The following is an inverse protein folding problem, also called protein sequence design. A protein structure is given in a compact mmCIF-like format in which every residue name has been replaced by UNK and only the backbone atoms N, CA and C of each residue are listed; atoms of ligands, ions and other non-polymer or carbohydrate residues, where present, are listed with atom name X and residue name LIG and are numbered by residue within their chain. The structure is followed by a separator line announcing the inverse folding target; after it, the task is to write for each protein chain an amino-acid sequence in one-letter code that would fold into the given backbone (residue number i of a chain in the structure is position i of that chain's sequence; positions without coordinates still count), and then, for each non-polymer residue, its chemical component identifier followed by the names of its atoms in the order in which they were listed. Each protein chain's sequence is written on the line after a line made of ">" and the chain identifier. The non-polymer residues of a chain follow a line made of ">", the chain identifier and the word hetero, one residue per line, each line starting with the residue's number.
data_IF_483098467010
#
_entry.id   IF_483098467010
#
_cell.length_a   1.000
_cell.length_b   1.000
_cell.length_c   1.000
_cell.angle_alpha   90.00
_cell.angle_beta   90.00
_cell.angle_gamma   90.00
#
_symmetry.space_group_name_H-M   'P 1'
#
loop_
_entity.id
_entity.type
_entity.pdbx_description
1 polymer ?
#
# COMPACT_ATOMS: atom_id res chain seq x y z
N UNK A 1 9.03 -15.16 1.78
CA UNK A 1 7.42 -15.56 1.62
C UNK A 1 6.83 -14.53 2.28
N UNK A 2 5.17 -14.31 1.84
CA UNK A 2 4.48 -13.27 2.78
C UNK A 2 3.74 -14.31 4.31
N UNK A 3 3.34 -13.23 5.39
CA UNK A 3 2.99 -14.03 6.14
C UNK A 3 1.36 -14.12 5.77
N UNK A 4 0.73 -15.07 6.56
CA UNK A 4 -0.74 -15.57 6.14
C UNK A 4 -1.69 -13.96 6.42
N UNK A 5 -1.15 -13.44 7.72
CA UNK A 5 -1.75 -11.98 7.55
C UNK A 5 -1.85 -11.19 6.31
N UNK A 6 -0.50 -11.12 5.48
CA UNK A 6 -0.45 -10.44 4.24
C UNK A 6 -0.92 -11.10 3.17
N UNK A 7 -0.77 -12.27 2.94
CA UNK A 7 -1.86 -13.08 2.22
C UNK A 7 -3.10 -13.10 2.46
N UNK A 8 -3.97 -12.84 3.22
CA UNK A 8 -5.53 -12.60 3.47
C UNK A 8 -5.43 -10.84 3.05
N UNK A 9 -4.79 -9.90 3.06
CA UNK A 9 -5.03 -8.71 2.59
C UNK A 9 -5.03 -8.73 1.34
N UNK A 10 -3.62 -9.31 0.92
CA UNK A 10 -4.05 -9.27 -0.36
C UNK A 10 -4.95 -10.27 -1.49
N UNK A 11 -5.61 -11.05 -0.72
CA UNK A 11 -6.62 -11.63 -1.91
C UNK A 11 -7.94 -11.09 -1.37
N UNK A 12 -7.64 -9.83 -1.02
CA UNK A 12 -9.10 -8.96 -0.82
C UNK A 12 -8.67 -8.00 -2.21
N UNK A 13 -7.57 -7.72 -2.83
CA UNK A 13 -6.91 -6.76 -3.68
C UNK A 13 -7.99 -7.20 -5.05
N UNK A 14 -8.74 -6.66 -5.76
CA UNK A 14 -9.16 -6.84 -6.58
C UNK A 14 -8.28 -7.35 -7.90
N UNK A 15 -8.51 -7.71 -8.90
CA UNK A 15 -7.69 -8.56 -9.94
C UNK A 15 -7.15 -7.21 -10.60
N UNK A 16 -6.09 -6.81 -11.22
CA UNK A 16 -6.16 -5.91 -12.25
C UNK A 16 -5.92 -4.27 -11.65
N UNK A 17 -6.54 -4.38 -9.81
CA UNK A 17 -6.43 -2.70 -9.69
C UNK A 17 -5.17 -2.45 -9.62
N UNK A 18 -5.05 -0.68 -9.58
CA UNK A 18 -3.76 0.12 -9.32
C UNK A 18 -4.10 0.22 -7.64
N UNK A 19 -2.91 -0.50 -7.05
CA UNK A 19 -2.60 -0.44 -5.31
C UNK A 19 -2.08 0.30 -5.28
N UNK A 20 -2.57 1.44 -3.59
CA UNK A 20 -1.46 2.26 -2.73
C UNK A 20 -1.28 1.64 -1.30
N UNK A 21 -0.16 0.95 -1.32
CA UNK A 21 -0.33 -0.28 -0.03
C UNK A 21 0.52 1.35 0.88
N UNK A 22 -0.02 1.86 1.77
CA UNK A 22 0.42 2.94 2.90
C UNK A 22 0.88 2.07 4.13
N UNK A 23 2.12 2.60 4.37
CA UNK A 23 2.86 2.16 5.23
C UNK A 23 3.53 1.00 5.02
N UNK A 24 4.51 1.05 3.88
CA UNK A 24 3.91 -0.15 3.17
C UNK A 24 6.10 -0.68 4.07
N UNK A 25 5.72 -1.96 4.44
CA UNK A 25 6.73 -2.93 5.15
C UNK A 25 7.93 -3.04 4.43
N UNK A 26 8.71 -2.77 4.07
CA UNK A 26 9.91 -3.23 2.64
C UNK A 26 9.32 -3.83 1.64
N UNK A 27 8.44 -3.00 0.94
CA UNK A 27 7.68 -3.43 -0.13
C UNK A 27 6.72 -4.87 -0.54
N UNK A 28 7.22 -5.83 0.79
CA UNK A 28 6.57 -7.24 0.86
C UNK A 28 5.43 -7.59 0.00
N UNK A 29 4.41 -6.66 0.25
CA UNK A 29 3.15 -6.90 -0.16
C UNK A 29 3.31 -5.76 -1.83
N UNK A 30 3.69 -5.22 -2.02
CA UNK A 30 3.60 -4.45 -3.28
C UNK A 30 4.00 -5.49 -4.58
N UNK A 31 5.52 -6.02 -4.21
CA UNK A 31 6.17 -6.86 -4.87
C UNK A 31 5.47 -8.64 -4.53
N UNK A 32 4.76 -8.99 -4.13
CA UNK A 32 3.83 -10.12 -3.58
C UNK A 32 2.99 -9.99 -4.76
N UNK A 33 1.92 -8.93 -4.60
CA UNK A 33 0.70 -8.53 -5.93
C UNK A 33 1.38 -8.34 -7.22
N UNK A 34 2.52 -7.46 -7.39
CA UNK A 34 2.85 -7.94 -8.75
C UNK A 34 3.13 -8.90 -9.46
N UNK A 35 3.99 -9.46 -8.48
CA UNK A 35 4.28 -11.17 -9.30
C UNK A 35 3.78 -12.03 -9.17
N UNK A 36 2.24 -12.05 -8.27
CA UNK A 36 1.25 -12.50 -8.63
C UNK A 36 0.19 -12.20 -9.81
N UNK A 37 0.64 -11.27 -10.49
CA UNK A 37 -0.55 -10.41 -11.22
C UNK A 37 -1.49 -10.37 -10.54
N UNK A 38 -1.43 -10.02 -9.22
CA UNK A 38 -2.91 -9.57 -8.86
C UNK A 38 -3.11 -7.70 -9.32
N UNK A 39 -1.92 -6.87 -8.97
CA UNK A 39 -1.97 -5.77 -8.72
C UNK A 39 -1.64 -5.26 -10.57
N UNK A 40 -2.23 -4.06 -11.36
CA UNK A 40 -1.78 -3.55 -12.40
C UNK A 40 -0.28 -3.22 -12.27
N UNK A 41 -0.33 -2.20 -11.13
CA UNK A 41 0.88 -1.17 -10.63
C UNK A 41 0.73 -0.99 -9.24
N UNK A 42 1.31 -0.66 -8.59
CA UNK A 42 1.27 -0.26 -6.75
C UNK A 42 2.56 1.01 -6.51
N UNK A 43 1.48 1.89 -5.66
CA UNK A 43 2.51 2.71 -5.30
C UNK A 43 2.68 2.00 -3.73
N UNK A 44 4.00 2.12 -3.26
CA UNK A 44 4.70 1.88 -2.24
C UNK A 44 4.78 3.02 -1.27
N UNK A 45 3.91 3.19 -0.24
CA UNK A 45 4.20 4.85 0.55
C UNK A 45 4.58 4.49 1.94
N UNK A 46 5.63 5.41 2.36
CA UNK A 46 6.16 5.30 3.52
C UNK A 46 6.35 6.83 4.21
N UNK A 47 6.25 7.21 5.21
CA UNK A 47 6.52 8.57 5.85
C UNK A 47 7.66 8.01 6.05
N UNK A 48 8.15 7.16 6.05
CA UNK A 48 10.03 7.26 6.65
C UNK A 48 10.93 6.77 5.06
N UNK A 49 12.28 7.66 4.84
CA UNK A 49 13.11 7.20 3.87
C UNK A 49 13.31 5.30 4.34
N UNK A 50 13.85 5.23 5.70
CA UNK A 50 14.72 3.96 5.24
C UNK A 50 13.41 2.73 5.13
N UNK A 51 12.30 2.62 5.34
CA UNK A 51 11.97 1.54 4.78
C UNK A 51 12.44 1.53 3.22
N UNK A 52 11.61 2.62 2.61
CA UNK A 52 11.67 3.09 1.30
C UNK A 52 13.14 2.56 0.45
N UNK A 53 14.07 2.88 1.33
CA UNK A 53 15.45 2.71 1.00
C UNK A 53 15.27 0.53 0.64
N UNK A 54 14.62 0.38 1.44
CA UNK A 54 14.65 -0.95 1.82
C UNK A 54 13.84 -1.75 0.60
N UNK A 55 12.72 -1.04 0.55
CA UNK A 55 11.94 -1.28 -0.58
C UNK A 55 12.49 -1.47 -1.62
N UNK A 56 13.06 -0.43 -2.45
CA UNK A 56 13.79 -0.14 -3.67
C UNK A 56 14.68 -1.46 -3.77
N UNK A 57 15.70 -1.60 -2.65
CA UNK A 57 16.14 -2.55 -2.66
C UNK A 57 15.73 -4.19 -3.26
N UNK A 58 14.86 -4.51 -2.35
CA UNK A 58 13.54 -5.55 -2.38
C UNK A 58 12.97 -5.50 -4.03
N UNK A 59 12.69 -4.14 -4.38
CA UNK A 59 11.75 -4.61 -5.58
C UNK A 59 12.87 -4.82 -6.73
N UNK A 60 14.46 -3.85 -6.49
CA UNK A 60 15.16 -4.22 -7.50
C UNK A 60 15.68 -6.25 -7.63
N UNK A 61 15.93 -6.54 -6.44
CA UNK A 61 16.26 -7.86 -6.18
C UNK A 61 15.16 -8.92 -6.46
N UNK A 62 13.96 -8.01 -6.38
CA UNK A 62 13.00 -9.18 -6.72
C UNK A 62 12.82 -9.31 -8.83
N UNK A 63 13.09 -8.39 -9.22
CA UNK A 63 12.81 -8.01 -10.86
C UNK A 63 12.05 -7.22 -11.20
N UNK A 64 11.18 -6.96 -10.23
CA UNK A 64 9.68 -6.46 -10.81
C UNK A 64 9.79 -5.39 -11.53
N UNK A 65 8.77 -4.59 -11.94
CA UNK A 65 8.34 -3.45 -13.01
C UNK A 65 6.86 -3.23 -12.12
N UNK A 66 6.50 -1.32 -12.13
CA UNK A 66 5.50 -1.33 -11.78
C UNK A 66 4.86 -0.74 -10.37
N UNK A 67 6.35 -0.98 -9.65
CA UNK A 67 5.97 -0.26 -8.04
C UNK A 67 6.79 0.82 -8.44
N UNK A 68 6.03 1.91 -7.63
CA UNK A 68 6.23 3.63 -7.11
C UNK A 68 6.83 3.55 -5.72
N UNK A 69 7.80 4.03 -5.46
CA UNK A 69 8.05 4.19 -3.94
C UNK A 69 8.15 5.82 -3.73
N UNK A 70 7.10 6.09 -2.84
CA UNK A 70 6.97 7.85 -2.47
C UNK A 70 6.92 7.51 -1.13
N UNK A 71 7.79 9.13 -0.57
CA UNK A 71 7.97 9.33 0.76
C UNK A 71 6.82 10.26 1.26
N UNK A 72 5.74 10.29 1.83
CA UNK A 72 4.81 10.32 1.71
C UNK A 72 3.49 10.32 3.90
N UNK A 73 3.23 11.30 4.02
CA UNK A 73 2.58 11.03 4.97
C UNK A 73 0.73 10.53 4.52
N UNK A 74 0.69 9.34 4.50
CA UNK A 74 -0.32 8.81 4.15
C UNK A 74 -0.81 9.15 2.92
N UNK A 75 -2.03 9.76 2.29
CA UNK A 75 -2.20 9.92 0.81
C UNK A 75 -1.53 11.47 0.20
N UNK A 76 -0.95 12.27 1.27
CA UNK A 76 -0.28 13.77 0.84
C UNK A 76 0.19 13.74 -0.27
N UNK A 77 0.69 12.61 -0.97
CA UNK A 77 1.65 12.75 -2.18
C UNK A 77 0.94 11.96 -3.23
N UNK A 78 -0.06 11.81 -3.27
CA UNK A 78 -0.66 10.77 -3.89
C UNK A 78 -2.91 11.26 -4.55
N UNK A 79 -2.68 11.58 -5.52
CA UNK A 79 -4.03 11.93 -6.54
C UNK A 79 -4.74 10.37 -6.85
N UNK A 80 -5.76 10.95 -6.65
CA UNK A 80 -7.04 10.11 -6.85
C UNK A 80 -7.33 9.17 -7.94
N UNK A 81 -6.89 9.78 -8.88
CA UNK A 81 -6.84 8.96 -9.92
C UNK A 81 -5.79 8.13 -10.31
N UNK A 82 -4.68 7.67 -9.10
CA UNK A 82 -3.72 7.20 -9.37
C UNK A 82 -3.90 5.49 -8.84
N UNK A 83 -4.88 5.27 -8.19
CA UNK A 83 -5.13 4.06 -7.17
C UNK A 83 -6.48 3.73 -7.32
N UNK A 84 -6.69 2.67 -7.21
CA UNK A 84 -8.34 2.05 -7.34
C UNK A 84 -8.85 1.58 -5.73
N UNK A 85 -7.56 0.74 -5.19
CA UNK A 85 -7.52 0.03 -4.18
C UNK A 85 -6.42 0.90 -2.92
N UNK A 86 -6.81 0.82 -1.67
CA UNK A 86 -5.87 1.12 -0.85
C UNK A 86 -5.76 0.10 -0.11
N UNK A 87 -4.38 -0.14 0.40
CA UNK A 87 -4.11 -0.87 1.36
C UNK A 87 -3.30 -0.33 2.57
N UNK A 88 -3.64 -0.33 4.38
CA UNK A 88 -3.29 0.22 4.97
C UNK A 88 -3.17 -1.23 6.13
N UNK A 89 -2.03 -1.84 6.18
CA UNK A 89 -2.14 -3.32 7.14
C UNK A 89 -0.51 -2.91 8.18
N UNK A 90 -1.02 -3.32 9.44
CA UNK A 90 0.22 -3.07 10.56
C UNK A 90 0.33 -1.90 11.31
N UNK A 91 -0.58 -1.04 10.89
CA UNK A 91 -0.38 0.03 11.43
C UNK A 91 -1.16 0.04 12.54
N UNK A 92 -1.58 1.21 13.51
CA UNK A 92 -2.48 0.51 14.78
C UNK A 92 -3.98 1.31 14.12
N UNK A 93 -4.55 1.60 14.88
CA UNK A 93 -6.07 1.92 14.78
C UNK A 93 -6.49 3.49 14.83
N UNK A 94 -6.01 3.95 15.86
CA UNK A 94 -6.34 5.45 15.99
C UNK A 94 -5.18 6.05 14.73
N UNK A 95 -3.99 5.69 14.36
CA UNK A 95 -3.03 6.51 13.05
C UNK A 95 -3.78 5.82 12.01
N UNK A 96 -4.31 5.04 11.66
CA UNK A 96 -5.44 4.65 10.24
C UNK A 96 -6.53 5.80 10.08
N UNK A 97 -7.20 5.51 11.10
CA UNK A 97 -8.21 6.71 11.73
C UNK A 97 -7.75 8.30 11.17
N UNK A 98 -6.97 8.29 11.74
CA UNK A 98 -6.10 9.84 11.50
C UNK A 98 -5.45 9.62 10.06
N UNK A 99 -5.55 8.89 8.86
CA UNK A 99 -4.76 9.07 8.07
C UNK A 99 -6.23 9.07 7.25
N UNK A 100 -6.69 8.30 7.46
CA UNK A 100 -8.13 8.64 6.76
C UNK A 100 -8.82 10.12 6.98
N UNK A 101 -9.13 10.11 8.01
CA UNK A 101 -9.74 11.66 8.33
C UNK A 101 -9.15 13.19 7.56
N UNK A 102 -8.18 12.85 7.89
CA UNK A 102 -7.24 14.13 6.75
C UNK A 102 -6.96 13.50 5.56
N UNK A 103 -7.32 12.14 4.45
CA UNK A 103 -7.43 12.47 3.14
C UNK A 103 -8.54 12.60 2.63
N UNK A 104 -8.66 14.05 2.17
CA UNK A 104 -9.57 14.19 1.44
C UNK A 104 -9.90 14.27 -0.29
N UNK A 105 -8.85 13.33 -0.59
CA UNK A 105 -8.93 12.06 -1.62
C UNK A 105 -10.07 11.27 -1.70
N UNK A 106 -10.58 10.49 -0.47
CA UNK A 106 -11.42 9.65 -0.29
C UNK A 106 -12.50 9.81 0.51
N UNK A 107 -12.86 11.52 0.39
CA UNK A 107 -14.36 11.80 1.10
C UNK A 107 -15.34 11.40 -0.15
N UNK A 108 -15.00 11.53 -1.51
CA UNK A 108 -15.92 11.61 -2.80
C UNK A 108 -15.90 10.84 -3.93
N UNK A 109 -14.69 9.92 -3.18
CA UNK A 109 -14.47 9.36 -4.15
C UNK A 109 -14.45 7.36 -4.17
N UNK A 110 -15.29 6.47 -5.04
CA UNK A 110 -15.44 5.10 -4.65
C UNK A 110 -13.96 4.45 -4.73
N UNK A 111 -13.23 4.82 -3.68
CA UNK A 111 -12.21 3.73 -3.39
C UNK A 111 -12.25 2.80 -2.33
N UNK A 112 -11.37 1.31 -3.00
CA UNK A 112 -12.17 0.25 -1.68
C UNK A 112 -10.50 0.72 -0.82
N UNK A 113 -11.32 0.58 0.52
CA UNK A 113 -10.21 0.50 1.52
C UNK A 113 -10.36 -0.95 2.40
N UNK A 114 -9.19 -1.15 2.13
CA UNK A 114 -8.28 -2.43 2.99
C UNK A 114 -7.62 -2.32 4.17
N UNK A 115 -8.22 -2.29 5.37
CA UNK A 115 -7.83 -2.05 6.81
C UNK A 115 -7.02 -2.91 7.73
N UNK A 116 -6.49 -3.51 7.71
CA UNK A 116 -5.90 -4.44 8.90
C UNK A 116 -5.20 -3.36 9.93
N UNK A 117 -5.45 -2.96 11.37
CA UNK A 117 -5.72 -2.67 12.14
C UNK A 117 -4.10 -3.44 13.38
N UNK A 118 -3.36 -2.81 13.77
CA UNK A 118 -2.71 -3.78 15.41
C UNK A 118 -3.60 -3.61 16.82
N UNK A 119 -4.05 -2.69 16.72
CA UNK A 119 -4.71 -2.40 18.19
C UNK A 119 -5.69 -1.75 17.76
N UNK A 120 -6.60 -0.99 19.02
CA UNK A 120 -7.49 -0.14 19.29
C UNK A 120 -7.07 1.19 19.48
#
# INVERSE_FOLDING_TARGET
>A
MLSLRLKTVAALVPFGARVCDIGTDHARLPIYLIQSGIAKSVIAADLREKPLEKARENIRFAGVRGIDTRLCNGFDGIDVNEFDAAVIAGIGGEVISGIIDRADILKNADKLLILQPTTS
#
